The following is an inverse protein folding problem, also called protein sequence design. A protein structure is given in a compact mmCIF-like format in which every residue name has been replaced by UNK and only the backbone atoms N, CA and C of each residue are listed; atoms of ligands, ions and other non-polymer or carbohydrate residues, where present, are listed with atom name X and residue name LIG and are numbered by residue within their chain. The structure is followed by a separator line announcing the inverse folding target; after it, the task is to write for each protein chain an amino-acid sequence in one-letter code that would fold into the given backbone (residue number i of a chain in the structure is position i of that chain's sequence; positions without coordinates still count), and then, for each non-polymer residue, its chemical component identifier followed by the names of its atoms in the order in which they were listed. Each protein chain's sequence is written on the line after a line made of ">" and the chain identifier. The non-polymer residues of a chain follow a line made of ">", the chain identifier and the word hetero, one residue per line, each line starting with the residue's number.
data_IF_767720884283
#
_entry.id   IF_767720884283
#
_cell.length_a   1.000
_cell.length_b   1.000
_cell.length_c   1.000
_cell.angle_alpha   90.00
_cell.angle_beta   90.00
_cell.angle_gamma   90.00
#
_symmetry.space_group_name_H-M   'P 1'
#
loop_
_entity.id
_entity.type
_entity.pdbx_description
1 polymer ?
#
# COMPACT_ATOMS: atom_id res chain seq x y z
N UNK A 1 1.79 -17.00 7.00
CA UNK A 1 1.84 -16.40 9.07
C UNK A 1 1.54 -16.91 9.79
N UNK A 2 1.27 -17.72 10.42
CA UNK A 2 0.54 -18.60 11.52
C UNK A 2 -0.56 -17.48 12.49
N UNK A 3 -2.01 -17.15 12.04
CA UNK A 3 -2.65 -16.95 13.14
C UNK A 3 -2.66 -18.46 14.28
N UNK A 4 -2.49 -18.06 15.56
CA UNK A 4 -3.11 -18.87 16.18
C UNK A 4 -3.34 -18.09 17.79
N UNK A 5 -4.20 -17.46 18.28
CA UNK A 5 -5.21 -17.74 18.73
C UNK A 5 -6.49 -17.82 18.86
N UNK A 6 -7.86 -17.09 17.90
CA UNK A 6 -8.91 -17.06 18.15
C UNK A 6 -10.05 -18.14 18.85
N UNK A 7 -9.52 -18.97 19.97
CA UNK A 7 -10.79 -19.68 20.78
C UNK A 7 -12.05 -18.41 21.43
N UNK A 8 -13.39 -19.01 20.28
CA UNK A 8 -14.59 -17.94 20.73
C UNK A 8 -15.01 -18.70 22.53
N UNK A 9 -15.61 -18.16 23.28
CA UNK A 9 -16.45 -18.71 24.15
C UNK A 9 -16.47 -20.45 24.68
N UNK A 10 -15.93 -20.67 25.94
CA UNK A 10 -16.14 -21.28 26.80
C UNK A 10 -16.75 -20.71 28.22
N UNK A 11 -18.40 -20.04 28.48
CA UNK A 11 -18.50 -19.54 29.87
C UNK A 11 -18.45 -20.79 30.82
N UNK A 12 -18.08 -20.51 31.61
CA UNK A 12 -18.60 -21.23 33.05
C UNK A 12 -18.44 -22.29 33.38
N UNK A 13 -16.98 -22.85 33.67
CA UNK A 13 -17.31 -24.06 34.97
C UNK A 13 -15.77 -23.25 36.23
N UNK A 14 -16.39 -23.12 37.51
CA UNK A 14 -16.39 -22.78 38.22
C UNK A 14 -16.53 -24.19 39.82
N UNK A 15 -14.92 -24.30 40.24
CA UNK A 15 -15.23 -24.66 41.20
C UNK A 15 -14.42 -26.23 41.16
N UNK A 16 -14.19 -26.90 42.11
CA UNK A 16 -12.87 -26.61 43.74
C UNK A 16 -11.76 -27.22 43.93
N UNK A 17 -10.71 -27.05 43.45
CA UNK A 17 -9.98 -27.22 44.68
C UNK A 17 -8.90 -26.43 44.40
N UNK A 18 -8.21 -25.68 46.12
CA UNK A 18 -7.53 -24.18 46.39
C UNK A 18 -5.61 -24.20 45.29
N UNK A 19 -6.01 -24.26 44.05
CA UNK A 19 -4.98 -24.23 43.08
C UNK A 19 -4.98 -22.54 43.07
N UNK A 20 -3.31 -22.17 43.56
CA UNK A 20 -3.21 -20.63 44.17
C UNK A 20 -2.96 -19.93 42.47
N UNK A 21 -3.57 -19.12 42.30
CA UNK A 21 -3.16 -18.21 40.59
C UNK A 21 -1.71 -18.30 40.26
N UNK A 22 -1.78 -18.13 39.62
CA UNK A 22 -0.14 -17.98 38.69
C UNK A 22 0.68 -17.37 39.03
N UNK A 23 -0.20 -15.67 39.95
CA UNK A 23 1.14 -15.13 40.54
C UNK A 23 1.31 -15.47 41.80
N UNK A 24 0.33 -15.45 43.05
CA UNK A 24 0.84 -16.51 44.18
C UNK A 24 1.32 -17.28 44.47
N UNK A 25 1.38 -18.42 43.04
CA UNK A 25 2.43 -19.67 42.78
C UNK A 25 3.42 -18.96 42.22
N UNK A 26 3.98 -18.17 41.70
CA UNK A 26 5.37 -17.15 41.26
C UNK A 26 5.98 -16.55 42.42
N UNK A 27 5.34 -15.76 43.31
CA UNK A 27 5.60 -15.26 44.17
C UNK A 27 5.43 -16.12 45.88
N UNK A 28 5.62 -17.09 45.76
CA UNK A 28 5.59 -18.34 46.48
C UNK A 28 4.77 -17.70 47.74
N UNK A 29 3.41 -17.13 48.06
CA UNK A 29 2.55 -16.99 48.44
C UNK A 29 1.15 -17.25 48.82
N UNK A 30 0.53 -17.39 49.61
CA UNK A 30 -0.69 -17.51 49.81
C UNK A 30 -1.80 -16.89 49.40
N UNK A 31 -2.60 -17.59 48.34
CA UNK A 31 -3.63 -16.88 47.54
C UNK A 31 -4.59 -16.63 48.79
N UNK A 32 -5.42 -15.39 48.42
CA UNK A 32 -6.18 -15.28 49.24
C UNK A 32 -7.42 -15.34 48.76
N UNK A 33 -9.01 -15.56 49.41
CA UNK A 33 -10.30 -15.40 48.32
C UNK A 33 -10.17 -13.87 47.58
N UNK A 34 -9.85 -12.70 47.96
CA UNK A 34 -9.95 -11.71 47.35
C UNK A 34 -8.53 -11.44 46.83
N UNK A 35 -8.26 -12.20 46.23
CA UNK A 35 -6.73 -11.59 45.72
C UNK A 35 -6.95 -11.26 44.34
N UNK A 36 -6.37 -9.56 44.38
CA UNK A 36 -6.78 -9.04 43.13
C UNK A 36 -6.02 -9.92 41.75
N UNK A 37 -5.69 -10.45 41.55
CA UNK A 37 -4.38 -11.00 40.22
C UNK A 37 -5.18 -12.08 39.97
N UNK A 38 -5.84 -13.02 41.16
CA UNK A 38 -6.25 -14.38 40.34
C UNK A 38 -7.38 -14.18 39.27
N UNK A 39 -8.31 -13.75 39.34
CA UNK A 39 -9.07 -13.73 37.72
C UNK A 39 -8.43 -13.27 36.43
N UNK A 40 -6.82 -12.70 36.68
CA UNK A 40 -6.85 -12.46 35.56
C UNK A 40 -5.52 -13.25 35.42
N UNK A 41 -4.61 -13.78 35.92
CA UNK A 41 -3.66 -14.84 36.04
C UNK A 41 -3.88 -16.26 36.37
N UNK A 42 -4.58 -16.96 35.84
CA UNK A 42 -5.21 -18.20 36.32
C UNK A 42 -3.81 -19.42 36.05
N UNK A 43 -3.90 -20.34 36.92
CA UNK A 43 -2.77 -21.16 36.97
C UNK A 43 -2.60 -21.96 36.22
N UNK A 44 -3.00 -21.97 34.79
CA UNK A 44 -3.02 -22.57 33.77
C UNK A 44 -2.00 -21.86 32.57
N UNK A 45 -2.04 -20.62 32.98
CA UNK A 45 -0.91 -20.13 32.11
C UNK A 45 0.05 -19.27 32.97
N UNK A 46 0.83 -20.05 33.66
CA UNK A 46 1.95 -19.40 34.38
C UNK A 46 3.18 -18.30 33.84
N UNK A 47 3.28 -18.59 32.84
CA UNK A 47 4.28 -17.93 31.99
C UNK A 47 3.53 -16.43 31.63
N UNK A 48 2.59 -16.37 31.43
CA UNK A 48 1.44 -14.74 31.52
C UNK A 48 1.95 -14.04 32.31
N UNK A 49 1.94 -14.56 33.86
CA UNK A 49 2.65 -13.54 35.11
C UNK A 49 3.91 -13.48 34.92
N UNK A 50 4.82 -14.83 34.50
CA UNK A 50 5.79 -14.81 34.62
C UNK A 50 6.40 -13.30 34.23
N UNK A 51 5.96 -13.53 32.62
CA UNK A 51 6.51 -12.21 31.84
C UNK A 51 6.32 -10.38 32.45
N UNK A 52 4.75 -10.79 32.87
CA UNK A 52 4.35 -9.22 33.60
C UNK A 52 5.26 -9.27 34.77
N UNK A 53 5.43 -10.18 35.71
CA UNK A 53 6.51 -9.87 36.65
C UNK A 53 7.52 -9.52 36.34
N UNK A 54 8.33 -9.76 34.98
CA UNK A 54 9.83 -9.62 34.73
C UNK A 54 9.97 -8.05 34.53
N UNK A 55 8.50 -7.39 33.99
CA UNK A 55 8.74 -6.43 33.08
C UNK A 55 8.42 -5.33 34.05
N UNK A 56 7.15 -5.21 34.33
CA UNK A 56 6.32 -4.03 35.42
C UNK A 56 6.42 -4.49 36.94
N UNK A 57 6.97 -6.22 37.15
CA UNK A 57 6.91 -6.06 38.62
C UNK A 57 5.59 -6.20 39.66
N UNK A 58 5.73 -7.14 40.08
CA UNK A 58 4.35 -7.34 41.20
C UNK A 58 3.81 -6.25 41.82
N UNK A 59 4.07 -5.08 42.68
CA UNK A 59 3.85 -4.33 42.97
C UNK A 59 3.29 -3.03 42.22
N UNK A 60 3.61 -3.06 41.32
CA UNK A 60 2.72 -2.18 40.11
C UNK A 60 2.11 -2.93 39.28
N UNK A 61 1.99 -3.97 38.86
CA UNK A 61 0.50 -4.45 38.22
C UNK A 61 -0.79 -4.40 39.44
N UNK A 62 0.09 -4.75 40.54
CA UNK A 62 -1.38 -5.18 41.36
C UNK A 62 -2.14 -3.45 41.70
N UNK A 63 -0.86 -2.57 42.09
CA UNK A 63 -1.15 -1.02 41.93
C UNK A 63 -2.21 -0.47 41.11
N UNK A 64 -1.75 -0.82 39.95
CA UNK A 64 -2.62 -0.61 38.11
C UNK A 64 -3.83 -1.15 38.31
N UNK A 65 -3.95 -2.18 38.45
CA UNK A 65 -5.50 -3.11 38.48
C UNK A 65 -6.07 -2.69 39.73
N UNK A 66 -5.93 -2.20 40.39
CA UNK A 66 -6.12 -1.67 41.89
C UNK A 66 -6.94 -0.37 41.46
N UNK A 67 -6.16 0.72 40.49
CA UNK A 67 -6.88 1.85 40.87
C UNK A 67 -7.47 2.06 39.39
N UNK A 68 -7.76 1.11 38.70
CA UNK A 68 -9.33 0.92 37.54
C UNK A 68 -10.36 0.53 37.97
N UNK A 69 -11.23 0.55 37.58
CA UNK A 69 -12.73 -0.01 37.37
C UNK A 69 -12.47 -1.37 37.03
N UNK A 70 -13.44 -2.26 37.79
CA UNK A 70 -13.68 -3.67 37.54
C UNK A 70 -13.64 -3.70 36.16
N UNK A 71 -14.24 -3.24 35.56
CA UNK A 71 -14.83 -3.67 33.77
C UNK A 71 -13.57 -3.74 33.31
N UNK A 72 -12.63 -2.82 33.53
CA UNK A 72 -11.17 -2.23 32.72
C UNK A 72 -10.25 -3.62 33.22
N UNK A 73 -10.19 -3.81 34.11
CA UNK A 73 -8.92 -4.73 34.83
C UNK A 73 -8.61 -6.02 33.77
N UNK A 74 -9.30 -6.56 33.55
CA UNK A 74 -9.05 -7.23 32.38
C UNK A 74 -8.61 -7.01 31.33
N UNK A 75 -9.12 -6.05 30.46
CA UNK A 75 -8.07 -5.63 29.47
C UNK A 75 -7.02 -5.38 29.87
N UNK A 76 -7.09 -4.02 30.76
CA UNK A 76 -5.46 -3.90 31.57
C UNK A 76 -4.57 -5.04 31.70
N UNK A 77 -4.76 -5.94 32.25
CA UNK A 77 -4.43 -7.38 32.61
C UNK A 77 -3.86 -7.81 30.98
N UNK A 78 -4.52 -7.82 30.34
CA UNK A 78 -4.39 -8.64 29.00
C UNK A 78 -3.10 -7.42 28.07
N UNK A 79 -3.42 -6.66 27.93
CA UNK A 79 -2.42 -5.46 27.24
C UNK A 79 -0.92 -5.09 28.33
N UNK A 80 -0.86 -5.31 29.34
CA UNK A 80 0.14 -5.75 30.06
C UNK A 80 0.63 -6.78 30.06
N UNK A 81 -0.04 -7.90 29.70
CA UNK A 81 0.62 -9.27 29.93
C UNK A 81 1.84 -9.67 27.99
N UNK A 82 0.67 -8.95 27.14
CA UNK A 82 1.25 -9.01 25.91
C UNK A 82 2.21 -7.92 25.58
N UNK A 83 2.12 -6.68 26.25
CA UNK A 83 3.56 -5.91 26.35
C UNK A 83 4.28 -6.03 27.05
N UNK A 84 4.05 -6.70 28.06
CA UNK A 84 5.53 -7.98 28.75
C UNK A 84 6.05 -9.22 28.26
N UNK A 85 5.35 -9.46 26.95
CA UNK A 85 5.34 -10.99 26.38
C UNK A 85 6.60 -10.40 25.48
N UNK A 86 6.35 -9.18 24.91
CA UNK A 86 6.99 -8.55 23.48
C UNK A 86 8.41 -7.92 24.39
N UNK A 87 8.61 -7.40 25.30
CA UNK A 87 9.36 -6.82 25.83
C UNK A 87 10.40 -7.73 26.39
N UNK A 88 9.94 -9.15 26.58
CA UNK A 88 10.86 -10.69 26.75
C UNK A 88 11.54 -10.73 25.85
N UNK A 89 10.90 -10.98 24.50
CA UNK A 89 11.54 -11.05 23.10
C UNK A 89 12.45 -10.41 22.39
N UNK A 90 11.71 -9.04 23.20
CA UNK A 90 12.60 -7.93 22.60
C UNK A 90 13.16 -7.05 23.59
N UNK A 91 14.46 -6.85 24.28
CA UNK A 91 14.12 -5.81 25.46
C UNK A 91 15.16 -4.97 25.33
N UNK A 92 15.15 -4.20 23.56
CA UNK A 92 15.38 -3.25 22.67
C UNK A 92 14.23 -2.31 22.93
N UNK A 93 13.03 -3.03 21.71
CA UNK A 93 11.89 -2.33 21.11
C UNK A 93 10.60 -3.11 21.52
N UNK A 94 10.51 -3.48 22.22
CA UNK A 94 9.53 -4.70 22.64
C UNK A 94 8.21 -4.74 21.92
N UNK A 95 7.21 -4.60 22.22
CA UNK A 95 5.78 -3.97 21.16
C UNK A 95 6.37 -3.09 20.12
N UNK A 96 6.79 -2.29 20.35
CA UNK A 96 7.00 -1.15 19.49
C UNK A 96 7.82 -1.23 17.95
N UNK A 97 8.66 -2.49 18.10
CA UNK A 97 9.70 -3.07 17.15
C UNK A 97 8.06 -3.66 16.07
N UNK A 98 7.33 -4.13 17.06
CA UNK A 98 6.21 -4.61 16.20
C UNK A 98 5.50 -3.90 15.61
N UNK A 99 4.85 -2.67 16.01
CA UNK A 99 4.46 -2.01 15.42
C UNK A 99 5.01 -1.08 13.98
N UNK A 100 6.27 -1.26 14.57
CA UNK A 100 6.53 -0.08 13.63
C UNK A 100 7.10 -1.33 12.54
N UNK A 101 7.19 -2.60 12.28
CA UNK A 101 7.14 -3.55 11.25
C UNK A 101 5.88 -3.89 10.55
N UNK A 102 4.72 -3.69 11.21
CA UNK A 102 3.17 -3.33 11.03
C UNK A 102 3.19 -2.33 9.84
N UNK A 103 3.73 -1.46 10.70
CA UNK A 103 3.16 -0.21 9.77
C UNK A 103 4.44 -0.06 8.39
N UNK A 104 5.37 -0.53 8.40
CA UNK A 104 6.05 -0.65 7.03
C UNK A 104 5.78 -1.31 6.25
N UNK A 105 5.43 -2.73 6.70
CA UNK A 105 4.25 -3.55 5.73
C UNK A 105 3.04 -2.83 5.21
N UNK A 106 2.35 -2.26 6.23
CA UNK A 106 1.12 -1.45 5.67
C UNK A 106 1.55 -0.26 4.11
N UNK A 107 2.75 0.53 4.91
CA UNK A 107 3.25 1.00 3.83
C UNK A 107 3.32 0.47 2.05
N UNK A 108 4.23 -0.50 2.43
CA UNK A 108 4.61 -1.40 1.55
C UNK A 108 3.38 -1.37 0.28
N UNK A 109 1.99 -2.37 0.76
CA UNK A 109 0.67 -2.62 0.77
C UNK A 109 0.91 -1.35 0.22
N UNK A 110 0.50 -0.68 0.65
CA UNK A 110 -0.22 0.84 -0.09
C UNK A 110 0.58 1.61 -0.84
N UNK A 111 2.17 1.40 -1.65
CA UNK A 111 2.82 1.31 -2.16
C UNK A 111 2.19 0.76 -3.73
N UNK A 112 2.77 -0.74 -3.25
CA UNK A 112 1.94 -1.58 -4.50
C UNK A 112 0.71 -1.65 -5.31
N UNK A 113 -0.73 -0.69 -4.13
CA UNK A 113 -1.63 -0.65 -4.43
C UNK A 113 -1.45 0.61 -5.62
N UNK A 114 -1.12 1.32 -4.97
CA UNK A 114 -1.18 2.68 -5.81
C UNK A 114 -0.27 2.77 -6.91
N UNK A 115 0.72 1.68 -7.42
CA UNK A 115 1.59 1.20 -8.70
C UNK A 115 0.21 0.58 -9.57
N UNK A 116 -1.03 -0.37 -8.85
CA UNK A 116 -1.33 -1.02 -9.26
C UNK A 116 -2.34 -0.43 -10.49
N UNK A 117 -3.10 0.83 -8.87
CA UNK A 117 -4.01 1.66 -9.25
C UNK A 117 -3.82 2.60 -10.82
N UNK A 118 -2.30 2.71 -10.61
CA UNK A 118 -1.57 3.64 -11.85
C UNK A 118 -1.64 3.12 -13.10
N UNK A 119 -0.99 2.06 -13.12
CA UNK A 119 -0.92 0.74 -14.06
C UNK A 119 -2.60 0.37 -15.02
N UNK A 120 -3.49 0.48 -13.96
CA UNK A 120 -4.95 0.04 -14.82
C UNK A 120 -5.36 1.67 -15.49
N UNK A 121 -5.20 2.37 -14.92
CA UNK A 121 -5.66 4.21 -15.41
C UNK A 121 -4.91 4.29 -16.90
N UNK A 122 -3.90 4.09 -16.67
CA UNK A 122 -2.98 4.02 -18.14
C UNK A 122 -3.83 3.18 -18.96
N UNK A 123 -3.42 2.08 -18.90
CA UNK A 123 -4.33 0.91 -19.80
C UNK A 123 -5.66 1.04 -20.36
N UNK A 124 -6.74 1.83 -19.41
CA UNK A 124 -7.92 2.46 -19.54
C UNK A 124 -7.98 3.70 -20.56
N UNK A 125 -7.37 4.79 -20.05
CA UNK A 125 -6.88 5.61 -21.16
C UNK A 125 -6.18 5.10 -22.49
N UNK A 126 -5.32 4.49 -22.31
CA UNK A 126 -5.00 4.16 -23.97
C UNK A 126 -5.61 3.56 -24.46
N UNK A 127 -6.96 2.76 -23.86
CA UNK A 127 -7.85 1.78 -25.00
C UNK A 127 -9.03 3.12 -25.35
N UNK A 128 -8.76 4.23 -25.06
CA UNK A 128 -9.79 5.22 -25.63
C UNK A 128 -9.12 6.41 -26.57
N UNK A 129 -8.30 5.95 -27.24
CA UNK A 129 -7.52 6.64 -28.03
C UNK A 129 -8.47 7.07 -28.98
N UNK A 130 -9.20 8.36 -29.23
CA UNK A 130 -10.36 8.42 -30.14
C UNK A 130 -9.49 8.62 -31.84
N UNK A 131 -10.30 8.20 -32.57
CA UNK A 131 -10.32 8.20 -34.20
C UNK A 131 -9.40 8.19 -34.97
N UNK A 132 -8.26 7.98 -35.18
CA UNK A 132 -7.23 8.57 -36.54
C UNK A 132 -8.45 10.07 -37.32
N UNK A 133 -7.58 10.57 -36.87
CA UNK A 133 -7.55 12.23 -37.95
C UNK A 133 -8.20 11.62 -39.35
N UNK A 134 -9.43 11.99 -39.73
CA UNK A 134 -9.61 12.10 -41.26
C UNK A 134 -8.30 12.20 -42.07
N UNK A 135 -7.97 10.88 -43.47
CA UNK A 135 -7.11 11.56 -44.08
C UNK A 135 -7.05 12.91 -44.86
N UNK A 136 -5.88 13.71 -45.11
CA UNK A 136 -6.07 14.98 -45.73
C UNK A 136 -6.47 15.18 -47.13
N UNK A 137 -7.29 15.99 -47.16
CA UNK A 137 -7.72 15.82 -48.66
C UNK A 137 -7.12 15.68 -49.77
N UNK A 138 -7.04 15.28 -50.80
CA UNK A 138 -6.04 14.69 -51.91
C UNK A 138 -5.67 16.12 -51.75
N UNK A 139 -4.08 16.35 -51.91
CA UNK A 139 -3.71 18.10 -52.81
C UNK A 139 -4.32 18.19 -54.50
N UNK A 140 -4.53 19.38 -54.65
CA UNK A 140 -5.00 19.42 -56.38
C UNK A 140 -3.80 18.95 -56.80
N UNK A 141 -3.96 17.97 -58.15
CA UNK A 141 -3.36 17.51 -58.57
C UNK A 141 -2.28 18.45 -59.51
N UNK A 142 -1.15 19.11 -59.77
CA UNK A 142 -0.88 20.25 -60.35
C UNK A 142 -1.53 19.98 -61.81
N UNK A 143 -1.54 21.50 -62.78
CA UNK A 143 -2.25 21.11 -63.61
C UNK A 143 -1.11 20.26 -64.50
N UNK A 144 -1.62 19.65 -65.72
CA UNK A 144 -0.65 18.73 -66.32
C UNK A 144 0.50 19.78 -67.46
N UNK A 145 1.29 19.12 -67.40
CA UNK A 145 2.43 20.60 -68.55
C UNK A 145 1.81 20.29 -69.24
N UNK A 146 1.98 21.64 -70.66
CA UNK A 146 1.42 21.60 -71.35
C UNK A 146 1.93 20.41 -72.91
N UNK A 147 0.81 19.67 -73.76
CA UNK A 147 1.28 18.69 -74.88
C UNK A 147 2.64 19.05 -75.39
N UNK A 148 3.19 18.51 -75.56
CA UNK A 148 4.50 18.32 -76.79
C UNK A 148 3.90 18.65 -77.50
N UNK A 149 4.58 19.82 -78.06
CA UNK A 149 4.70 20.18 -79.47
C UNK A 149 5.24 19.07 -80.75
N UNK A 150 4.25 18.60 -81.11
CA UNK A 150 4.46 17.33 -82.31
C UNK A 150 5.16 18.33 -82.95
N UNK A 151 6.59 18.53 -83.05
CA UNK A 151 7.21 18.94 -84.50
C UNK A 151 6.36 18.71 -86.23
N UNK A 152 5.88 19.21 -86.44
CA UNK A 152 5.14 19.35 -88.11
C UNK A 152 6.30 19.91 -88.95
N UNK A 153 7.44 19.04 -89.04
CA UNK A 153 8.22 18.98 -90.29
C UNK A 153 7.91 20.17 -91.62
N UNK A 154 7.96 21.55 -91.30
CA UNK A 154 7.87 22.18 -92.69
C UNK A 154 8.59 22.74 -93.26
N UNK A 155 9.03 21.72 -94.47
CA UNK A 155 10.00 22.24 -95.61
C UNK A 155 10.57 23.50 -95.91
N UNK A 156 11.72 24.12 -95.81
CA UNK A 156 12.26 25.34 -96.21
C UNK A 156 11.62 25.88 -97.29
N UNK A 157 11.23 26.95 -97.40
CA UNK A 157 11.03 27.72 -98.59
C UNK A 157 11.41 29.35 -98.87
N UNK A 158 11.91 29.65 -100.25
CA UNK A 158 10.84 30.76 -100.70
C UNK A 158 9.39 29.68 -100.62
N UNK A 159 8.63 30.26 -99.83
CA UNK A 159 8.21 31.42 -99.76
C UNK A 159 8.38 31.77 -98.62
N UNK A 160 9.53 32.73 -97.51
CA UNK A 160 9.37 33.85 -97.70
C UNK A 160 10.08 34.16 -96.29
N UNK A 161 10.74 35.29 -96.44
CA UNK A 161 10.98 36.62 -95.54
C UNK A 161 11.27 36.42 -93.61
N UNK A 162 12.06 37.71 -93.42
CA UNK A 162 13.09 38.39 -92.87
C UNK A 162 13.62 39.14 -91.63
N UNK A 163 14.45 39.14 -91.20
CA UNK A 163 14.61 40.16 -90.04
C UNK A 163 14.76 39.80 -88.78
N UNK A 164 16.15 40.21 -88.44
CA UNK A 164 16.39 41.26 -88.06
C UNK A 164 15.41 41.69 -86.13
N UNK A 165 15.95 41.86 -85.45
CA UNK A 165 17.08 42.43 -84.36
C UNK A 165 16.78 42.66 -83.42
N UNK A 166 18.07 42.57 -82.34
CA UNK A 166 18.01 43.15 -81.89
C UNK A 166 17.04 44.16 -80.14
N UNK A 167 18.42 43.98 -79.23
CA UNK A 167 17.79 44.86 -77.96
C UNK A 167 16.42 45.64 -78.02
N UNK A 168 16.11 44.93 -76.36
CA UNK A 168 16.41 46.36 -75.36
C UNK A 168 16.20 47.73 -75.62
N UNK A 169 15.12 47.74 -74.86
CA UNK A 169 14.72 49.44 -73.96
C UNK A 169 14.11 49.95 -75.45
N UNK A 170 13.14 51.03 -75.06
CA UNK A 170 12.95 51.94 -74.03
C UNK A 170 11.48 51.95 -73.40
N UNK A 171 10.92 52.25 -72.03
CA UNK A 171 11.06 53.62 -71.69
C UNK A 171 9.80 53.90 -71.76
N UNK A 172 8.84 53.89 -70.74
CA UNK A 172 7.69 54.50 -70.16
C UNK A 172 6.26 53.31 -70.58
#
# INVERSE_FOLDING_TARGET
>A
MQDPEEEDDDQQQQHPAARRCAACRYLRRRCADDCVLAPFFPASRPHRYACVHRVFGASNVARLLQSLPMAERGNAANTMAMEAYWRVQDPVYGCTGIINRLQEEIRAVQCELARTQAHLAIAVASSQQPPPPPPPPPLPSPPPPPPPQQQEEQSPPPLLDPADEFLNLDGL
#
